data_IF_602409884006
#
_entry.id   IF_602409884006
#
_cell.length_a   1.000
_cell.length_b   1.000
_cell.length_c   1.000
_cell.angle_alpha   90.00
_cell.angle_beta   90.00
_cell.angle_gamma   90.00
#
_symmetry.space_group_name_H-M   'P 1'
#
loop_
_entity.id
_entity.type
_entity.pdbx_description
1 polymer ?
#
# COMPACT_ATOMS: atom_id res chain seq x y z
N UNK A 1 -44.23 19.05 -42.75
CA UNK A 1 -43.08 19.94 -41.56
C UNK A 1 -42.22 18.62 -41.07
N UNK A 2 -40.95 18.45 -41.33
CA UNK A 2 -40.04 17.06 -40.62
C UNK A 2 -39.56 17.82 -39.35
N UNK A 3 -40.07 17.81 -38.39
CA UNK A 3 -39.24 17.98 -36.94
C UNK A 3 -37.79 17.17 -36.95
N UNK A 4 -36.65 17.76 -37.17
CA UNK A 4 -35.23 17.03 -36.87
C UNK A 4 -35.11 17.03 -35.34
N UNK A 5 -35.07 16.33 -34.45
CA UNK A 5 -34.64 16.39 -32.83
C UNK A 5 -32.71 16.32 -33.31
N UNK A 6 -32.12 17.55 -32.56
CA UNK A 6 -31.10 17.15 -32.36
C UNK A 6 -30.14 16.42 -31.50
N UNK A 7 -29.78 15.11 -31.64
CA UNK A 7 -29.52 14.35 -30.28
C UNK A 7 -27.89 15.21 -30.15
N UNK A 8 -27.85 15.78 -29.07
CA UNK A 8 -26.44 15.87 -28.50
C UNK A 8 -25.76 14.99 -27.80
N UNK A 9 -24.91 14.40 -28.48
CA UNK A 9 -24.22 13.37 -27.26
C UNK A 9 -23.08 14.69 -26.14
N UNK A 10 -23.51 14.34 -25.09
CA UNK A 10 -22.78 14.96 -24.41
C UNK A 10 -21.58 13.74 -23.80
N UNK A 11 -20.29 14.11 -24.56
CA UNK A 11 -19.40 13.12 -24.55
C UNK A 11 -19.59 12.84 -22.62
N UNK A 12 -18.88 11.89 -22.33
CA UNK A 12 -19.02 11.41 -20.87
C UNK A 12 -17.67 11.19 -21.18
N UNK A 13 -16.84 12.35 -20.67
CA UNK A 13 -15.17 11.70 -20.43
C UNK A 13 -15.42 11.19 -19.03
N UNK A 14 -14.96 9.95 -19.25
CA UNK A 14 -14.86 8.97 -17.72
C UNK A 14 -13.76 9.72 -16.65
N UNK A 15 -14.24 10.02 -15.32
CA UNK A 15 -13.82 10.46 -14.10
C UNK A 15 -12.58 9.70 -14.23
N UNK A 16 -11.45 10.30 -14.77
CA UNK A 16 -9.71 8.89 -14.56
C UNK A 16 -10.04 8.99 -12.94
N UNK A 17 -10.36 7.82 -12.49
CA UNK A 17 -10.19 7.17 -10.86
C UNK A 17 -8.63 7.99 -10.52
N UNK A 18 -8.91 8.95 -9.82
CA UNK A 18 -7.81 9.67 -9.29
C UNK A 18 -6.68 8.67 -8.59
N UNK A 19 -7.34 7.98 -8.72
CA UNK A 19 -6.52 6.88 -7.12
C UNK A 19 -6.38 5.18 -7.54
N UNK A 20 -5.48 4.85 -7.82
CA UNK A 20 -5.15 3.51 -8.55
C UNK A 20 -4.25 2.46 -7.61
N UNK A 21 -4.49 0.85 -7.65
CA UNK A 21 -3.97 0.46 -6.59
C UNK A 21 -2.97 -0.58 -7.40
N UNK A 22 -1.69 -0.95 -6.99
CA UNK A 22 -0.76 -1.62 -7.53
C UNK A 22 -0.47 -2.55 -6.52
N UNK A 23 -0.05 -3.87 -6.71
CA UNK A 23 0.26 -4.78 -5.97
C UNK A 23 1.38 -5.59 -6.44
N UNK A 24 2.42 -5.68 -5.89
CA UNK A 24 3.59 -5.60 -5.94
C UNK A 24 4.76 -6.29 -4.82
N UNK A 25 5.70 -7.43 -5.61
CA UNK A 25 6.75 -7.84 -4.98
C UNK A 25 8.17 -7.26 -4.84
N UNK A 26 8.05 -5.81 -6.37
CA UNK A 26 9.23 -5.59 -6.47
C UNK A 26 9.75 -4.32 -5.62
N UNK A 27 11.17 -4.93 -5.45
CA UNK A 27 11.98 -4.17 -4.56
C UNK A 27 11.75 -2.39 -4.27
N UNK A 28 11.60 -1.95 -5.60
CA UNK A 28 11.05 -0.38 -5.71
C UNK A 28 9.74 -0.30 -4.85
N UNK A 29 8.98 -1.14 -4.90
CA UNK A 29 7.55 -1.15 -4.60
C UNK A 29 7.92 -0.76 -2.98
N UNK A 30 8.49 -1.72 -2.68
CA UNK A 30 8.50 -1.97 -1.27
C UNK A 30 9.87 -0.67 -0.44
N UNK A 31 10.31 -0.30 -1.54
CA UNK A 31 11.52 1.12 -0.95
C UNK A 31 10.08 2.46 -1.00
N UNK A 32 9.41 2.02 -1.53
CA UNK A 32 8.38 3.37 -1.57
C UNK A 32 7.57 3.07 -0.18
N UNK A 33 6.93 1.86 0.00
CA UNK A 33 6.02 1.37 0.97
C UNK A 33 6.70 2.09 1.92
N UNK A 34 8.15 1.73 2.72
CA UNK A 34 9.09 1.76 3.60
C UNK A 34 9.37 3.54 3.59
N UNK A 35 9.61 4.33 3.06
CA UNK A 35 9.55 5.57 2.40
C UNK A 35 8.21 6.14 3.72
N UNK A 36 6.71 5.92 2.88
CA UNK A 36 5.48 6.18 3.21
C UNK A 36 5.37 5.69 4.66
N UNK A 37 5.49 4.72 4.99
CA UNK A 37 5.16 4.45 6.52
C UNK A 37 6.62 5.35 7.36
N UNK A 38 7.72 5.51 7.21
CA UNK A 38 8.64 6.22 7.89
C UNK A 38 7.98 7.94 7.99
N UNK A 39 7.42 8.37 6.96
CA UNK A 39 6.73 9.54 6.82
C UNK A 39 5.72 9.70 7.56
N UNK A 40 4.99 8.71 7.58
CA UNK A 40 3.61 8.82 8.36
C UNK A 40 3.63 8.84 10.07
N UNK A 41 4.71 7.90 10.61
CA UNK A 41 5.37 7.67 11.60
C UNK A 41 6.20 8.64 12.59
N UNK A 42 6.79 9.83 11.53
CA UNK A 42 7.53 10.83 11.69
C UNK A 42 6.52 11.80 11.81
N UNK A 43 5.51 11.74 11.08
CA UNK A 43 4.63 13.00 11.22
C UNK A 43 3.80 12.96 12.48
N UNK A 44 3.62 11.23 13.09
CA UNK A 44 2.76 11.36 14.09
C UNK A 44 3.03 12.06 15.64
N UNK A 45 1.91 12.55 16.11
CA UNK A 45 2.38 12.72 17.74
C UNK A 45 2.38 11.75 18.58
N UNK A 46 3.43 11.34 19.31
CA UNK A 46 4.06 10.38 20.24
C UNK A 46 4.30 9.21 19.63
N UNK A 47 4.50 9.02 18.41
CA UNK A 47 5.48 7.80 18.12
C UNK A 47 6.67 8.19 17.72
N UNK A 48 7.60 7.69 18.73
CA UNK A 48 9.35 7.44 18.34
C UNK A 48 10.07 6.98 17.24
N UNK A 49 10.18 7.54 16.13
CA UNK A 49 10.93 5.92 15.46
C UNK A 49 12.27 5.99 15.65
N UNK A 50 12.86 5.20 15.98
CA UNK A 50 14.50 4.96 16.52
C UNK A 50 15.46 5.32 15.50
N UNK A 51 16.15 6.61 15.58
CA UNK A 51 17.11 7.13 15.04
C UNK A 51 18.41 6.39 14.20
N UNK A 52 18.89 6.75 13.04
CA UNK A 52 19.37 5.72 12.21
C UNK A 52 18.58 4.71 11.17
N UNK A 53 17.43 5.12 10.83
CA UNK A 53 16.70 4.49 9.82
C UNK A 53 16.58 4.74 8.28
N UNK A 54 17.91 5.39 8.10
CA UNK A 54 17.91 6.42 6.77
C UNK A 54 16.32 6.46 5.65
N UNK A 55 15.32 6.88 6.75
CA UNK A 55 14.15 7.51 6.27
C UNK A 55 13.50 6.63 5.78
N UNK A 56 13.32 5.26 6.27
CA UNK A 56 12.82 4.58 6.14
C UNK A 56 12.42 3.38 7.50
N UNK A 57 10.70 3.47 7.43
CA UNK A 57 10.58 2.26 8.26
C UNK A 57 10.46 0.78 7.83
N UNK A 58 11.60 0.00 8.05
CA UNK A 58 11.72 -1.54 7.46
C UNK A 58 11.75 -2.09 8.48
N UNK A 59 11.56 -3.17 8.47
CA UNK A 59 11.73 -4.87 8.64
C UNK A 59 11.83 -5.97 7.98
N UNK A 60 12.53 -6.86 8.85
CA UNK A 60 12.43 -8.49 8.05
C UNK A 60 11.50 -9.39 7.50
N UNK A 61 10.32 -8.73 7.56
CA UNK A 61 8.86 -9.03 7.06
C UNK A 61 8.77 -8.50 5.67
N UNK A 62 9.31 -6.99 5.66
CA UNK A 62 9.09 -6.58 4.03
C UNK A 62 9.43 -7.28 2.86
N UNK A 63 10.37 -8.30 2.77
CA UNK A 63 11.04 -9.20 1.96
C UNK A 63 9.69 -10.44 1.67
N UNK A 64 8.93 -10.20 2.49
CA UNK A 64 7.94 -11.49 2.35
C UNK A 64 6.48 -11.22 2.37
N UNK A 65 6.46 -10.02 2.04
CA UNK A 65 4.66 -8.95 1.95
C UNK A 65 4.57 -8.90 0.54
N UNK A 66 3.30 -9.46 -0.17
CA UNK A 66 2.92 -8.78 -1.17
C UNK A 66 2.74 -7.24 -0.47
N UNK A 67 2.91 -5.74 -1.25
CA UNK A 67 2.95 -4.66 -1.06
C UNK A 67 1.35 -3.64 -1.74
N UNK A 68 0.90 -3.63 -1.23
CA UNK A 68 -0.49 -3.02 -2.17
C UNK A 68 -0.40 -1.43 -1.64
N UNK A 69 -0.18 -0.73 -2.92
CA UNK A 69 0.10 0.71 -2.83
C UNK A 69 -1.22 1.29 -3.96
N UNK A 70 -1.45 2.26 -2.71
CA UNK A 70 -2.18 3.48 -3.42
C UNK A 70 -1.85 4.30 -4.79
N UNK A 71 -1.93 4.53 -5.72
CA UNK A 71 -1.12 5.47 -6.66
C UNK A 71 -1.92 6.70 -6.47
N UNK A 72 -2.24 7.79 -6.47
CA UNK A 72 -2.67 9.12 -6.72
C UNK A 72 -2.26 9.32 -8.20
N UNK A 73 -3.09 9.27 -9.30
CA UNK A 73 -2.88 9.25 -10.09
C UNK A 73 -2.64 10.84 -11.56
N UNK A 74 -2.93 11.54 -10.53
CA UNK A 74 -2.62 13.06 -10.96
C UNK A 74 -0.97 13.70 -10.65
N UNK A 75 -0.42 13.37 -9.30
CA UNK A 75 0.76 13.28 -9.05
C UNK A 75 1.80 12.21 -9.34
N UNK A 76 1.20 11.08 -9.69
CA UNK A 76 1.97 9.97 -9.75
C UNK A 76 2.90 9.82 -8.60
N UNK A 77 2.63 9.84 -7.68
CA UNK A 77 3.24 9.27 -5.80
C UNK A 77 2.15 8.62 -5.31
N UNK A 78 2.60 7.21 -5.09
CA UNK A 78 1.97 6.69 -3.76
C UNK A 78 1.70 7.40 -2.48
N UNK A 79 0.68 7.28 -2.31
CA UNK A 79 -0.23 7.77 -0.81
C UNK A 79 -0.69 7.15 -0.12
N UNK A 80 -0.91 5.75 -0.16
CA UNK A 80 -1.15 4.89 0.61
C UNK A 80 -0.68 3.70 0.60
N UNK A 81 -0.13 2.97 1.54
CA UNK A 81 0.37 1.61 1.52
C UNK A 81 -0.02 0.65 2.30
N UNK A 82 -0.25 -1.00 2.01
CA UNK A 82 -0.53 -2.07 3.26
C UNK A 82 0.41 -2.96 3.08
N UNK A 83 0.66 -4.07 3.92
CA UNK A 83 1.70 -5.20 3.44
C UNK A 83 0.62 -6.31 3.88
N UNK A 84 0.70 -7.34 2.70
CA UNK A 84 -0.13 -8.72 3.08
C UNK A 84 1.11 -9.31 3.09
N UNK A 85 1.14 -10.14 4.21
CA UNK A 85 1.80 -11.79 4.38
C UNK A 85 1.39 -12.88 3.92
N UNK A 86 1.52 -13.26 3.06
CA UNK A 86 0.52 -14.63 2.51
C UNK A 86 1.27 -15.82 3.24
N UNK A 87 0.20 -16.88 3.96
CA UNK A 87 0.55 -18.02 4.76
C UNK A 87 1.72 -18.71 4.16
N UNK A 88 2.28 -18.72 3.00
CA UNK A 88 3.71 -19.63 2.36
C UNK A 88 4.86 -18.77 2.71
N UNK A 89 4.90 -17.10 2.87
CA UNK A 89 5.87 -16.60 3.08
C UNK A 89 5.95 -16.40 4.83
N UNK A 90 5.01 -16.30 5.52
CA UNK A 90 5.01 -16.97 6.57
C UNK A 90 5.60 -17.49 7.27
N UNK A 91 5.66 -18.86 6.47
CA UNK A 91 6.76 -20.17 6.68
C UNK A 91 7.99 -19.48 6.44
N UNK A 92 8.28 -18.93 5.54
CA UNK A 92 9.81 -18.28 5.39
C UNK A 92 10.33 -17.08 6.08
N UNK A 93 9.06 -16.50 6.52
CA UNK A 93 9.54 -15.55 7.43
C UNK A 93 9.91 -15.98 8.76
N UNK A 94 9.30 -17.22 9.07
CA UNK A 94 9.27 -17.84 10.53
C UNK A 94 8.65 -17.65 11.39
N UNK A 95 7.30 -17.13 10.41
CA UNK A 95 5.74 -16.95 11.49
C UNK A 95 5.30 -16.03 10.71
N UNK A 96 4.24 -15.61 11.38
CA UNK A 96 3.48 -14.49 11.44
C UNK A 96 3.83 -13.01 11.74
N UNK A 97 3.61 -11.99 11.74
CA UNK A 97 4.01 -10.61 12.23
C UNK A 97 3.35 -10.63 13.66
N UNK A 98 2.22 -11.12 13.54
CA UNK A 98 1.15 -10.66 14.69
C UNK A 98 1.85 -11.75 15.60
N UNK A 99 2.37 -12.85 15.56
CA UNK A 99 2.82 -13.86 16.64
C UNK A 99 3.83 -13.24 17.68
N UNK A 100 4.91 -11.42 17.39
CA UNK A 100 5.69 -11.27 17.82
C UNK A 100 5.13 -10.44 18.91
N UNK A 101 3.81 -10.21 18.70
CA UNK A 101 2.80 -9.17 19.52
C UNK A 101 1.94 -10.04 20.30
N UNK A 102 1.15 -10.64 19.73
CA UNK A 102 0.06 -11.50 20.55
C UNK A 102 0.35 -12.96 20.98
N UNK A 103 -0.03 -13.64 21.37
CA UNK A 103 0.10 -15.17 21.49
C UNK A 103 -1.10 -15.62 20.24
N UNK A 104 -1.15 -16.22 19.46
CA UNK A 104 -1.98 -16.55 18.50
C UNK A 104 -1.69 -18.64 18.41
N UNK A 105 -0.86 -18.90 19.30
CA UNK A 105 -1.16 -20.38 19.15
C UNK A 105 -2.59 -21.03 18.82
N UNK A 106 -2.98 -20.47 19.21
CA UNK A 106 -4.78 -21.63 19.48
C UNK A 106 -5.42 -21.30 17.90
N UNK A 107 -4.38 -20.19 16.97
CA UNK A 107 -5.13 -20.31 14.69
C UNK A 107 -3.63 -21.01 14.45
N UNK A 108 -2.81 -21.84 15.20
CA UNK A 108 -1.76 -22.38 14.49
C UNK A 108 -2.74 -23.67 13.76
N UNK A 109 -1.87 -24.18 12.62
CA UNK A 109 -3.02 -25.14 11.68
C UNK A 109 -2.74 -26.92 12.30
#
# INVERSE_FOLDING_TARGET
MTTSVMSSTASIVPATDRYSLVLSTDPEHRLAAQRLRYDVFASEPGFAIPTDTDGLDADRFDDFCDHLLVRDQWTDTFVGCYRMLPPQAAVSAGGYYTATEFDISALDP
#
